data_IF_911860311745
#
_entry.id   IF_911860311745
#
_cell.length_a   1.000
_cell.length_b   1.000
_cell.length_c   1.000
_cell.angle_alpha   90.00
_cell.angle_beta   90.00
_cell.angle_gamma   90.00
#
_symmetry.space_group_name_H-M   'P 1'
#
loop_
_entity.id
_entity.type
_entity.pdbx_description
1 polymer ?
#
# COMPACT_ATOMS: atom_id res chain seq x y z
N UNK A 1 -9.33 -19.48 -9.97
CA UNK A 1 -10.31 -18.70 -9.49
C UNK A 1 -11.21 -17.87 -10.34
N UNK A 2 -12.45 -17.91 -9.98
CA UNK A 2 -13.14 -16.70 -11.17
C UNK A 2 -13.73 -15.77 -10.39
N UNK A 3 -14.04 -14.59 -11.10
CA UNK A 3 -14.16 -13.14 -10.41
C UNK A 3 -15.41 -13.16 -9.66
N UNK A 4 -16.86 -14.25 -9.75
CA UNK A 4 -17.61 -14.66 -8.92
C UNK A 4 -17.24 -14.94 -7.81
N UNK A 5 -16.44 -16.29 -7.87
CA UNK A 5 -15.69 -16.96 -6.84
C UNK A 5 -15.20 -16.04 -5.67
N UNK A 6 -14.60 -15.22 -6.52
CA UNK A 6 -13.38 -14.16 -5.29
C UNK A 6 -14.75 -13.41 -5.25
N UNK A 7 -15.33 -13.01 -5.13
CA UNK A 7 -16.53 -11.11 -4.47
C UNK A 7 -17.43 -12.14 -3.70
N UNK A 8 -17.57 -13.52 -3.92
CA UNK A 8 -18.60 -14.58 -3.00
C UNK A 8 -17.36 -14.53 -1.58
N UNK A 9 -16.42 -15.25 -1.63
CA UNK A 9 -15.59 -15.06 -0.82
C UNK A 9 -15.44 -13.88 0.03
N UNK A 10 -14.91 -12.79 -0.61
CA UNK A 10 -14.73 -11.78 0.02
C UNK A 10 -16.01 -10.70 0.36
N UNK A 11 -17.42 -11.44 -0.15
CA UNK A 11 -18.54 -10.60 0.52
C UNK A 11 -18.74 -11.49 2.12
N UNK A 12 -18.29 -12.50 1.97
CA UNK A 12 -18.36 -13.58 2.93
C UNK A 12 -17.46 -13.50 4.44
N UNK A 13 -16.51 -13.13 3.86
CA UNK A 13 -14.84 -12.69 4.75
C UNK A 13 -15.22 -10.99 5.72
N UNK A 14 -15.82 -10.51 4.45
CA UNK A 14 -16.37 -9.06 4.71
C UNK A 14 -17.69 -9.12 5.96
N UNK A 15 -18.32 -10.28 5.77
CA UNK A 15 -19.68 -10.26 6.53
C UNK A 15 -19.06 -11.09 8.11
N UNK A 16 -18.31 -11.96 8.09
CA UNK A 16 -18.11 -12.75 9.46
C UNK A 16 -17.17 -12.00 9.97
N UNK A 17 -15.87 -11.33 9.10
CA UNK A 17 -14.56 -10.70 9.96
C UNK A 17 -14.54 -9.05 10.11
N UNK A 18 -14.98 -8.96 8.86
CA UNK A 18 -15.12 -7.17 9.43
C UNK A 18 -15.98 -6.47 10.02
N UNK A 19 -17.15 -6.61 9.10
CA UNK A 19 -18.56 -6.17 9.89
C UNK A 19 -18.71 -5.72 11.28
N UNK A 20 -17.86 -6.89 12.27
CA UNK A 20 -17.92 -6.79 13.86
C UNK A 20 -16.90 -5.74 14.53
N UNK A 21 -16.17 -5.42 13.41
CA UNK A 21 -15.02 -4.97 13.86
C UNK A 21 -15.38 -3.31 13.30
N UNK A 22 -16.36 -3.05 12.52
CA UNK A 22 -16.47 -1.71 12.23
C UNK A 22 -16.53 -0.42 13.00
N UNK A 23 -17.33 -0.31 14.48
CA UNK A 23 -17.31 0.59 15.19
C UNK A 23 -15.92 0.44 15.96
N UNK A 24 -15.13 -0.41 16.04
CA UNK A 24 -13.65 0.17 16.84
C UNK A 24 -12.67 0.26 15.79
N UNK A 25 -12.84 0.05 14.69
CA UNK A 25 -12.39 0.83 13.26
C UNK A 25 -12.02 2.29 13.32
N UNK A 26 -13.36 2.62 13.15
CA UNK A 26 -14.02 3.96 13.15
C UNK A 26 -13.84 5.17 14.09
N UNK A 27 -14.45 4.34 15.38
CA UNK A 27 -14.09 4.95 16.42
C UNK A 27 -12.94 4.78 17.70
N UNK A 28 -12.04 4.31 17.80
CA UNK A 28 -11.05 3.80 18.23
C UNK A 28 -9.46 2.98 17.43
N UNK A 29 -9.67 3.77 15.90
CA UNK A 29 -8.33 3.42 15.08
C UNK A 29 -7.93 2.40 15.02
N UNK A 30 -8.43 1.26 15.42
CA UNK A 30 -8.52 0.02 14.91
C UNK A 30 -8.26 -0.60 14.01
N UNK A 31 -6.60 -1.49 13.31
CA UNK A 31 -6.53 -1.73 12.49
C UNK A 31 -6.85 -2.93 12.36
N UNK A 32 -7.71 -3.56 10.92
CA UNK A 32 -8.25 -4.76 10.67
C UNK A 32 -7.05 -5.45 10.48
N UNK A 33 -5.77 -6.10 10.93
CA UNK A 33 -4.91 -6.53 10.56
C UNK A 33 -5.31 -7.96 9.86
N UNK A 34 -5.66 -8.97 11.13
CA UNK A 34 -6.21 -10.11 10.65
C UNK A 34 -7.24 -10.38 9.70
N UNK A 35 -8.28 -9.29 9.06
CA UNK A 35 -9.15 -9.23 7.73
C UNK A 35 -7.75 -8.83 6.67
N UNK A 36 -6.73 -8.43 6.57
CA UNK A 36 -6.09 -8.05 5.54
C UNK A 36 -5.50 -9.01 5.39
N UNK A 37 -4.98 -9.42 6.35
CA UNK A 37 -4.55 -10.96 5.70
C UNK A 37 -5.26 -12.09 5.62
N UNK A 38 -6.01 -12.09 5.58
CA UNK A 38 -7.20 -13.15 5.29
C UNK A 38 -8.15 -12.89 4.00
N UNK A 39 -7.93 -11.66 4.02
CA UNK A 39 -8.39 -10.89 2.59
C UNK A 39 -7.45 -11.16 1.31
N UNK A 40 -5.88 -11.42 1.43
CA UNK A 40 -4.66 -12.04 0.91
C UNK A 40 -4.43 -13.37 0.53
N UNK A 41 -5.04 -13.98 1.68
CA UNK A 41 -4.92 -15.54 1.53
C UNK A 41 -6.38 -16.11 0.63
N UNK A 42 -7.42 -15.60 0.19
CA UNK A 42 -8.56 -15.66 -0.90
C UNK A 42 -8.44 -14.77 -2.05
N UNK A 43 -7.22 -14.28 -1.74
CA UNK A 43 -6.68 -13.72 -3.30
C UNK A 43 -7.52 -12.27 -3.57
N UNK A 44 -7.51 -11.51 -2.31
CA UNK A 44 -8.22 -10.25 -2.59
C UNK A 44 -7.47 -9.19 -2.74
N UNK A 45 -6.09 -9.17 -3.03
CA UNK A 45 -5.29 -7.84 -3.37
C UNK A 45 -5.00 -8.65 -4.57
N UNK A 46 -4.99 -9.79 -5.51
CA UNK A 46 -4.16 -10.54 -6.42
C UNK A 46 -4.78 -10.36 -8.05
N UNK A 47 -5.75 -9.86 -7.99
CA UNK A 47 -6.56 -9.44 -9.69
C UNK A 47 -6.08 -9.24 -10.60
N UNK A 48 -5.24 -8.48 -10.08
CA UNK A 48 -4.37 -7.60 -11.00
C UNK A 48 -3.02 -8.47 -11.54
N UNK A 49 -2.36 -8.82 -10.98
CA UNK A 49 -1.31 -9.63 -11.26
C UNK A 49 -1.25 -10.57 -12.14
N UNK A 50 -0.52 -10.94 -12.49
CA UNK A 50 -0.67 -12.37 -13.80
C UNK A 50 -0.74 -13.47 -12.49
N UNK A 51 -1.13 -14.73 -13.58
CA UNK A 51 -0.84 -16.28 -13.00
C UNK A 51 0.68 -16.51 -11.93
N UNK A 52 1.99 -16.07 -13.59
CA UNK A 52 3.06 -16.19 -13.42
C UNK A 52 4.13 -15.66 -11.89
N UNK A 53 3.10 -14.32 -11.67
CA UNK A 53 3.05 -13.53 -10.15
C UNK A 53 2.95 -13.63 -9.01
N UNK A 54 1.71 -14.79 -9.16
CA UNK A 54 1.11 -15.04 -8.04
C UNK A 54 -0.12 -14.53 -7.92
N UNK A 55 -0.83 -14.05 -9.06
CA UNK A 55 -1.78 -13.14 -8.99
C UNK A 55 -2.87 -14.27 -9.67
N UNK A 56 -3.70 -13.54 -9.75
CA UNK A 56 -5.38 -14.05 -10.00
C UNK A 56 -5.43 -14.29 -11.95
N UNK A 57 -4.99 -12.52 -12.22
CA UNK A 57 -5.31 -12.45 -13.72
C UNK A 57 -6.75 -11.94 -13.93
N UNK A 58 -7.54 -11.18 -13.24
CA UNK A 58 -8.92 -10.88 -13.35
C UNK A 58 -8.81 -9.43 -13.28
N UNK A 59 -8.18 -9.11 -13.36
CA UNK A 59 -7.65 -7.36 -13.99
C UNK A 59 -8.19 -6.18 -13.20
N UNK A 60 -8.10 -5.46 -13.47
CA UNK A 60 -8.33 -4.14 -12.39
C UNK A 60 -9.25 -3.64 -12.28
N UNK A 61 -10.66 -4.50 -13.09
CA UNK A 61 -12.00 -4.09 -12.91
C UNK A 61 -12.57 -5.03 -11.84
N UNK A 62 -12.11 -5.93 -11.71
CA UNK A 62 -11.79 -6.88 -10.24
C UNK A 62 -11.61 -6.84 -9.34
N UNK A 63 -10.33 -6.16 -9.16
CA UNK A 63 -9.93 -5.51 -8.35
C UNK A 63 -10.59 -4.40 -7.13
N UNK A 64 -11.33 -3.31 -8.07
CA UNK A 64 -11.77 -2.42 -8.38
C UNK A 64 -12.96 -2.67 -7.43
N UNK A 65 -14.07 -4.27 -8.02
CA UNK A 65 -15.26 -4.68 -7.28
C UNK A 65 -15.01 -5.54 -6.27
N UNK A 66 -13.65 -5.74 -5.84
CA UNK A 66 -13.24 -6.14 -4.24
C UNK A 66 -13.21 -4.82 -3.23
N UNK A 67 -12.65 -3.61 -3.77
CA UNK A 67 -12.55 -2.79 -2.93
C UNK A 67 -14.12 -2.16 -2.76
N UNK A 68 -15.00 -1.92 -3.14
CA UNK A 68 -16.35 -1.93 -3.40
C UNK A 68 -17.27 -2.56 -2.71
N UNK A 69 -16.76 -4.15 -2.56
CA UNK A 69 -17.46 -5.13 -1.70
C UNK A 69 -17.08 -4.57 -0.01
N UNK A 70 -16.06 -4.36 -0.21
CA UNK A 70 -15.74 -4.33 1.38
C UNK A 70 -15.60 -2.77 1.76
N UNK A 71 -16.09 -1.76 0.76
CA UNK A 71 -16.18 -0.07 0.78
C UNK A 71 -17.80 -0.23 1.50
N UNK A 72 -18.85 -0.97 1.19
CA UNK A 72 -19.86 -1.53 1.44
C UNK A 72 -20.35 -1.03 3.29
N UNK A 73 -19.74 -1.91 4.00
CA UNK A 73 -19.34 -1.77 5.16
C UNK A 73 -18.16 -1.32 5.90
N UNK A 74 -16.83 -1.04 5.71
CA UNK A 74 -16.36 -0.38 6.16
C UNK A 74 -14.82 0.37 5.18
N UNK A 75 -14.92 2.22 4.94
CA UNK A 75 -14.32 3.28 4.12
C UNK A 75 -12.92 2.99 4.54
N UNK A 76 -12.45 3.09 5.55
CA UNK A 76 -10.98 2.75 6.11
C UNK A 76 -10.61 1.72 6.02
N UNK A 77 -11.45 0.63 6.03
CA UNK A 77 -10.56 -1.05 5.36
C UNK A 77 -10.78 -1.11 4.14
N UNK A 78 -11.49 -0.25 3.31
CA UNK A 78 -11.55 -0.34 1.99
C UNK A 78 -10.34 0.65 1.11
N UNK A 79 -10.38 1.43 1.80
CA UNK A 79 -9.01 2.52 1.89
C UNK A 79 -7.57 1.96 2.00
N UNK A 80 -7.49 0.93 3.22
CA UNK A 80 -6.34 0.45 3.24
C UNK A 80 -5.89 -0.93 2.08
N UNK A 81 -7.26 -1.50 1.33
CA UNK A 81 -7.08 -2.44 0.92
C UNK A 81 -6.88 -2.24 -0.58
N UNK A 82 -7.14 -0.68 -1.01
CA UNK A 82 -7.10 -0.25 -1.67
C UNK A 82 -5.10 0.39 -2.27
N UNK A 83 -4.85 0.87 -0.67
CA UNK A 83 -3.11 1.00 -0.81
C UNK A 83 -2.50 -0.08 -1.13
N UNK A 84 -2.65 -1.51 -0.37
CA UNK A 84 -2.17 -2.63 -0.76
C UNK A 84 -2.31 -2.97 -2.31
N UNK A 85 -3.63 -2.79 -2.83
CA UNK A 85 -3.70 -3.21 -4.62
C UNK A 85 -2.95 -2.12 -5.23
N UNK A 86 -2.60 -1.06 -4.61
CA UNK A 86 -1.93 0.35 -5.26
C UNK A 86 -0.54 -0.24 -5.25
N UNK A 87 0.28 -0.60 -4.10
CA UNK A 87 1.53 -1.12 -3.97
C UNK A 87 1.45 -2.17 -4.95
N UNK A 88 0.83 -3.52 -5.28
CA UNK A 88 0.94 -4.36 -6.05
C UNK A 88 0.94 -4.00 -7.65
N UNK A 89 0.01 -3.20 -7.60
CA UNK A 89 0.34 -2.34 -9.06
C UNK A 89 1.01 -1.89 -9.58
N UNK A 90 2.07 -0.80 -8.79
CA UNK A 90 3.02 -0.23 -8.60
C UNK A 90 4.30 -1.31 -9.56
N UNK A 91 4.41 -2.24 -8.31
CA UNK A 91 5.47 -4.14 -8.88
C UNK A 91 5.32 -4.36 -10.02
N UNK A 92 3.71 -4.24 -10.56
CA UNK A 92 3.25 -5.43 -11.63
C UNK A 92 3.79 -4.63 -12.69
N UNK A 93 3.52 -3.03 -13.16
CA UNK A 93 4.16 -2.29 -13.91
C UNK A 93 5.43 -1.87 -14.35
N UNK A 94 6.43 -2.40 -13.05
CA UNK A 94 7.80 -2.13 -12.81
C UNK A 94 8.76 -2.66 -13.61
N UNK A 95 9.30 -2.07 -14.45
CA UNK A 95 10.56 -3.09 -15.51
C UNK A 95 11.54 -3.62 -14.59
N UNK A 96 11.90 -3.37 -13.57
CA UNK A 96 12.78 -4.05 -12.50
C UNK A 96 12.22 -5.37 -12.04
N UNK A 97 12.59 -6.19 -12.45
CA UNK A 97 12.43 -7.80 -12.36
C UNK A 97 13.03 -8.21 -10.97
N UNK A 98 13.95 -7.83 -10.79
CA UNK A 98 14.70 -8.29 -9.11
C UNK A 98 14.02 -7.80 -7.80
N UNK A 99 13.08 -6.41 -8.43
CA UNK A 99 12.22 -5.99 -7.03
C UNK A 99 10.70 -6.12 -7.06
N UNK A 100 9.93 -6.78 -8.83
CA UNK A 100 9.18 -7.98 -8.29
C UNK A 100 9.08 -8.98 -8.01
N UNK A 101 10.18 -9.85 -8.05
CA UNK A 101 10.57 -11.33 -8.10
C UNK A 101 10.96 -11.28 -6.42
N UNK A 102 11.22 -10.07 -5.97
CA UNK A 102 11.52 -9.78 -4.04
C UNK A 102 10.16 -9.45 -3.43
N UNK A 103 9.49 -9.07 -4.21
CA UNK A 103 8.41 -8.70 -3.21
C UNK A 103 7.21 -8.17 -3.78
N UNK A 104 6.55 -8.84 -4.97
CA UNK A 104 5.46 -8.95 -5.27
C UNK A 104 4.39 -9.96 -5.35
N UNK A 105 4.69 -11.12 -5.52
CA UNK A 105 4.28 -12.28 -5.11
C UNK A 105 3.62 -12.34 -3.37
N UNK A 106 4.52 -12.03 -2.53
CA UNK A 106 4.29 -12.12 -1.09
C UNK A 106 3.08 -10.36 -1.08
N UNK A 107 3.17 -9.65 -1.75
CA UNK A 107 2.14 -8.16 -1.61
C UNK A 107 0.66 -8.87 -2.16
N UNK A 108 0.80 -9.40 -3.62
CA UNK A 108 -0.22 -10.29 -3.78
C UNK A 108 -1.02 -11.04 -3.37
N UNK A 109 -0.95 -11.73 -2.56
CA UNK A 109 -0.97 -12.42 -1.60
C UNK A 109 -1.33 -12.70 -0.09
N UNK A 110 -0.90 -11.12 0.54
CA UNK A 110 -1.08 -10.45 1.60
C UNK A 110 -0.26 -11.15 2.69
N UNK A 111 0.98 -11.56 2.10
CA UNK A 111 2.10 -12.36 3.17
C UNK A 111 2.88 -10.96 3.58
N UNK A 112 3.12 -9.73 3.25
CA UNK A 112 3.56 -8.71 3.64
C UNK A 112 2.44 -7.86 3.31
N UNK A 113 2.11 -6.76 3.97
CA UNK A 113 1.10 -6.04 4.14
C UNK A 113 1.74 -4.40 3.52
N UNK A 114 1.26 -3.50 2.71
CA UNK A 114 2.28 -2.83 1.50
C UNK A 114 1.18 -1.55 1.59
N UNK A 115 1.51 -0.93 1.48
CA UNK A 115 1.18 0.90 1.56
C UNK A 115 1.15 1.73 0.25
N UNK A 116 1.24 2.72 0.78
CA UNK A 116 1.57 3.92 -0.82
C UNK A 116 1.95 5.37 -0.42
N UNK A 117 3.17 5.72 -0.46
CA UNK A 117 3.60 7.13 -0.34
C UNK A 117 3.80 8.27 -1.52
N UNK A 118 2.37 7.79 -2.43
CA UNK A 118 2.60 8.10 -3.80
C UNK A 118 2.06 9.74 -3.81
N UNK A 119 1.21 10.02 -2.80
CA UNK A 119 -0.18 11.33 -2.86
C UNK A 119 1.11 12.34 -3.19
N UNK A 120 1.74 12.70 -2.72
CA UNK A 120 2.81 13.71 -3.27
C UNK A 120 3.40 13.96 -4.40
N UNK A 121 3.70 13.00 -5.05
CA UNK A 121 4.30 12.36 -6.64
C UNK A 121 2.90 12.91 -7.46
N UNK A 122 1.95 12.30 -7.17
CA UNK A 122 0.73 12.91 -8.16
C UNK A 122 0.59 14.45 -8.06
N UNK A 123 0.19 15.11 -6.72
CA UNK A 123 0.36 16.66 -6.74
C UNK A 123 1.07 17.10 -7.37
N UNK A 124 2.56 17.03 -7.26
CA UNK A 124 3.73 17.13 -7.95
C UNK A 124 3.81 17.56 -9.45
N UNK A 125 2.86 16.14 -9.89
CA UNK A 125 2.77 16.08 -11.22
C UNK A 125 2.16 16.79 -11.59
N UNK A 126 0.84 16.82 -10.94
CA UNK A 126 -0.29 18.02 -11.33
C UNK A 126 -0.23 19.63 -11.12
N UNK A 127 1.26 19.93 -10.47
CA UNK A 127 1.88 20.93 -10.34
C UNK A 127 1.38 21.76 -9.13
N UNK A 128 0.25 21.21 -8.25
CA UNK A 128 -0.17 21.78 -7.19
C UNK A 128 1.04 21.73 -6.34
N UNK A 129 1.88 20.72 -5.85
CA UNK A 129 2.85 21.59 -4.80
C UNK A 129 4.65 20.51 -5.18
N UNK A 130 5.62 21.16 -4.34
CA UNK A 130 6.76 20.65 -4.48
C UNK A 130 6.88 19.16 -4.44
N UNK A 131 7.76 18.30 -4.61
CA UNK A 131 7.82 17.10 -4.60
C UNK A 131 9.16 16.86 -2.92
N UNK A 132 8.10 16.65 -2.30
CA UNK A 132 8.76 16.40 -1.13
C UNK A 132 9.92 15.56 -1.02
N UNK A 133 10.10 14.27 -1.30
CA UNK A 133 11.50 13.27 -1.32
C UNK A 133 12.55 13.99 -2.31
N UNK A 134 13.57 14.23 -2.20
CA UNK A 134 14.90 13.83 -2.94
C UNK A 134 15.75 13.26 -3.04
N UNK A 135 16.28 12.67 -3.99
CA UNK A 135 17.49 11.48 -4.08
C UNK A 135 18.79 12.11 -4.87
N UNK A 136 19.83 11.47 -4.34
CA UNK A 136 21.16 11.91 -4.57
C UNK A 136 21.52 10.62 -5.26
N UNK A 137 22.31 10.40 -6.17
CA UNK A 137 22.73 9.44 -6.79
C UNK A 137 24.32 9.00 -6.23
N UNK A 138 24.36 8.26 -4.87
CA UNK A 138 25.74 7.65 -4.41
C UNK A 138 26.42 6.36 -4.95
N UNK A 139 27.38 5.65 -4.15
CA UNK A 139 28.04 4.42 -4.73
C UNK A 139 27.03 3.47 -4.38
N UNK A 140 26.85 2.87 -5.43
CA UNK A 140 25.74 1.23 -5.18
C UNK A 140 23.95 1.38 -5.24
N UNK A 141 24.04 2.86 -5.62
CA UNK A 141 22.92 3.40 -5.25
C UNK A 141 22.10 4.48 -5.08
N UNK A 142 21.02 5.03 -4.02
CA UNK A 142 20.20 6.39 -4.05
C UNK A 142 20.70 6.62 -2.58
N UNK A 143 20.82 7.48 -1.78
CA UNK A 143 20.64 8.23 -0.29
C UNK A 143 19.18 9.26 -0.73
N UNK A 144 18.18 8.60 0.42
CA UNK A 144 16.97 9.28 0.29
C UNK A 144 17.13 10.11 1.37
N UNK A 145 16.25 11.47 1.27
CA UNK A 145 16.25 12.39 2.36
C UNK A 145 14.59 13.08 1.80
N UNK A 146 13.72 13.66 3.00
CA UNK A 146 12.74 14.25 3.06
C UNK A 146 11.65 13.88 3.81
N UNK A 147 10.37 14.05 3.72
CA UNK A 147 9.10 13.81 4.80
C UNK A 147 7.54 14.26 3.41
N UNK A 148 6.91 12.82 4.29
CA UNK A 148 5.96 12.56 3.28
C UNK A 148 4.69 12.77 4.49
N UNK A 149 3.75 13.89 4.77
CA UNK A 149 3.11 13.83 5.64
C UNK A 149 1.84 13.18 6.15
N UNK A 150 1.44 11.95 5.21
CA UNK A 150 -0.04 11.37 5.16
C UNK A 150 0.85 10.23 4.30
N UNK A 151 0.70 8.71 5.30
CA UNK A 151 1.22 7.27 4.29
C UNK A 151 0.38 6.51 5.16
N UNK A 152 -0.51 5.94 4.10
CA UNK A 152 -1.61 5.44 4.54
C UNK A 152 -1.12 3.75 4.64
N UNK A 153 -1.49 2.32 5.30
CA UNK A 153 -1.55 1.07 5.36
C UNK A 153 -0.50 1.32 5.21
N UNK A 154 0.67 1.83 6.39
CA UNK A 154 1.67 1.22 6.67
C UNK A 154 2.37 1.01 8.60
N UNK A 155 3.08 0.74 8.82
CA UNK A 155 3.74 0.27 10.08
C UNK A 155 4.97 -0.21 10.06
N UNK A 156 5.71 -0.62 11.26
CA UNK A 156 7.10 -1.10 11.25
C UNK A 156 7.51 -2.63 10.33
N UNK A 157 5.94 -3.14 10.53
CA UNK A 157 5.78 -4.32 9.93
C UNK A 157 5.39 -4.63 8.01
N UNK A 158 5.36 -3.55 7.82
CA UNK A 158 4.71 -3.23 6.37
C UNK A 158 5.71 -2.25 5.79
N UNK A 159 5.86 -2.43 4.14
CA UNK A 159 6.30 -2.24 2.80
C UNK A 159 5.38 -1.03 2.38
N UNK A 160 6.19 0.00 1.96
CA UNK A 160 5.45 0.72 1.00
C UNK A 160 6.42 1.50 -0.40
N UNK A 161 5.34 1.42 -1.33
CA UNK A 161 6.44 2.34 -2.51
C UNK A 161 5.83 3.83 -2.66
N UNK A 162 6.82 4.30 -2.71
CA UNK A 162 7.34 5.90 -3.00
C UNK A 162 8.22 6.39 -3.78
N UNK A 163 8.43 7.62 -4.48
CA UNK A 163 9.22 8.40 -5.49
C UNK A 163 9.82 9.40 -4.80
N UNK A 164 11.47 9.49 -5.43
CA UNK A 164 11.86 10.91 -4.90
C UNK A 164 12.28 11.30 -6.28
N UNK A 165 12.28 12.73 -6.27
CA UNK A 165 13.16 13.70 -7.16
C UNK A 165 14.50 13.67 -7.35
N UNK A 166 15.59 13.25 -8.14
CA UNK A 166 16.38 13.16 -9.03
C UNK A 166 17.00 14.77 -9.88
N UNK A 167 17.26 15.60 -10.27
CA UNK A 167 17.43 16.42 -11.15
C UNK A 167 15.72 16.58 -11.24
N UNK A 168 15.83 16.69 -12.98
CA UNK A 168 14.18 16.41 -13.48
C UNK A 168 13.57 14.93 -13.86
N UNK A 169 14.32 14.21 -13.05
CA UNK A 169 13.66 12.61 -13.19
C UNK A 169 13.45 12.41 -11.59
N UNK A 170 12.51 10.81 -11.69
CA UNK A 170 12.29 10.18 -10.66
C UNK A 170 12.77 8.96 -10.11
N UNK A 171 12.72 8.57 -8.88
CA UNK A 171 13.54 7.19 -8.29
C UNK A 171 12.34 6.54 -7.41
N UNK A 172 11.23 5.44 -8.34
CA UNK A 172 10.58 4.69 -7.90
C UNK A 172 10.99 3.59 -7.00
N UNK A 173 11.09 3.32 -5.75
CA UNK A 173 11.44 2.80 -5.18
C UNK A 173 10.62 2.32 -3.77
N UNK A 174 10.82 1.07 -3.33
CA UNK A 174 10.11 0.22 -1.57
C UNK A 174 10.82 0.66 -0.58
N UNK A 175 10.54 1.15 0.41
CA UNK A 175 10.78 1.05 1.64
C UNK A 175 9.98 0.23 3.13
N UNK A 176 10.75 0.26 4.28
CA UNK A 176 9.92 -1.18 5.14
C UNK A 176 10.14 0.05 6.29
N UNK A 177 9.16 -0.15 7.35
CA UNK A 177 9.26 0.60 8.39
C UNK A 177 10.62 0.35 9.41
N UNK A 178 11.06 -0.70 9.17
CA UNK A 178 11.74 -1.17 10.04
C UNK A 178 13.59 -0.82 9.26
N UNK A 179 13.68 0.21 8.06
CA UNK A 179 14.79 0.55 7.47
C UNK A 179 15.15 1.84 8.36
N UNK A 180 17.06 1.69 8.22
CA UNK A 180 17.99 2.77 8.47
C UNK A 180 17.54 3.67 8.23
N UNK A 181 17.31 5.02 8.94
CA UNK A 181 16.74 6.65 8.05
C UNK A 181 15.56 6.77 8.35
N UNK A 182 14.38 5.54 8.13
CA UNK A 182 12.58 5.80 8.20
C UNK A 182 12.65 6.01 9.08
N UNK A 183 11.69 6.81 9.93
CA UNK A 183 11.00 6.85 11.01
C UNK A 183 9.49 7.54 10.73
N UNK A 184 8.94 6.59 11.49
CA UNK A 184 6.71 6.86 11.41
C UNK A 184 7.02 7.68 12.55
N UNK A 185 5.91 8.59 12.76
CA UNK A 185 4.95 9.77 13.03
C UNK A 185 4.31 9.36 13.43
N UNK A 186 3.58 9.46 14.19
CA UNK A 186 1.51 9.58 14.37
C UNK A 186 1.54 10.62 14.08
N UNK A 187 0.23 10.22 12.83
CA UNK A 187 -0.63 11.84 12.63
C UNK A 187 -1.65 12.15 13.74
N UNK A 188 -2.19 13.56 14.00
CA UNK A 188 -2.90 14.01 14.79
C UNK A 188 -5.01 13.29 14.18
N UNK A 189 -5.20 13.04 15.21
CA UNK A 189 -6.81 12.57 15.06
C UNK A 189 -7.04 13.06 14.11
N UNK A 190 -7.66 12.22 12.65
CA UNK A 190 -8.55 12.67 11.86
C UNK A 190 -10.39 12.65 12.24
N UNK A 191 -10.93 13.68 11.36
CA UNK A 191 -11.96 13.15 11.25
C UNK A 191 -12.93 11.73 11.32
N UNK A 192 -12.12 11.01 10.39
CA UNK A 192 -12.20 9.78 9.65
C UNK A 192 -11.32 9.39 9.17
N UNK A 193 -11.09 7.95 8.68
CA UNK A 193 -10.56 6.93 8.40
C UNK A 193 -9.16 6.62 9.72
N UNK A 194 -9.50 6.50 10.52
CA UNK A 194 -9.09 6.58 11.72
C UNK A 194 -8.07 4.93 11.97
N UNK A 195 -9.02 4.01 11.02
CA UNK A 195 -8.29 3.10 11.33
C UNK A 195 -7.24 2.50 10.33
N UNK A 196 -6.75 3.22 9.44
CA UNK A 196 -6.01 3.04 8.09
C UNK A 196 -4.46 3.17 8.58
N UNK A 197 -4.19 3.25 9.64
CA UNK A 197 -2.62 3.06 9.80
C UNK A 197 -1.87 4.04 8.80
N UNK A 198 -2.31 5.88 9.19
CA UNK A 198 -1.71 6.28 8.69
C UNK A 198 -0.58 7.05 9.76
N UNK A 199 0.54 7.37 8.79
CA UNK A 199 2.10 7.69 9.28
C UNK A 199 2.32 9.34 8.15
N UNK A 200 3.10 10.17 9.44
CA UNK A 200 3.79 10.79 8.83
C UNK A 200 5.15 10.32 8.72
N UNK A 201 6.26 10.48 7.79
CA UNK A 201 7.69 9.27 7.55
C UNK A 201 8.36 10.80 7.41
N UNK A 202 9.58 10.49 7.81
CA UNK A 202 10.94 11.29 7.93
C UNK A 202 11.91 9.80 7.22
N UNK A 203 12.33 10.55 5.98
CA UNK A 203 13.39 9.94 5.46
C UNK A 203 14.95 11.11 5.77
N UNK A 204 15.80 10.00 6.55
CA UNK A 204 17.23 10.95 6.57
C UNK A 204 17.88 9.50 6.09
N UNK A 205 18.88 10.15 5.02
CA UNK A 205 19.87 9.66 4.96
C UNK A 205 19.84 7.98 4.08
N UNK A 206 18.44 7.38 3.69
CA UNK A 206 17.94 6.29 3.32
C UNK A 206 18.39 5.63 2.28
N UNK A 207 19.42 4.56 2.52
CA UNK A 207 20.30 4.40 1.10
C UNK A 207 19.21 2.81 0.48
N UNK A 208 19.29 3.56 -1.09
CA UNK A 208 17.87 2.04 -1.88
C UNK A 208 19.23 1.89 -2.60
N UNK A 209 19.73 0.59 -2.90
CA UNK A 209 20.43 -0.27 -3.72
C UNK A 209 19.73 -0.02 -4.99
#
# INVERSE_FOLDING_TARGET
MTREALLNNVAELVKSKLKPLVDDIDRKGLYPKEFMLELGKIGGFAATGTVEEGGNGLGLATQIAVLREIGKECGATSFSAWCQAACAWYLHQSPNQAVKDKYLADILQGKVLAGTGMSNTVKHLAGIEKHNLQAERVEGGYKINGALPWVSNIGEDHIWANTAQIGDSYVMFITGGQWEGVTLQNCPEFCGLEGTRTYSLNFKDVFIP
#
